data_IF_156006101150
#
_entry.id   IF_156006101150
#
_cell.length_a   1.000
_cell.length_b   1.000
_cell.length_c   1.000
_cell.angle_alpha   90.00
_cell.angle_beta   90.00
_cell.angle_gamma   90.00
#
_symmetry.space_group_name_H-M   'P 1'
#
loop_
_entity.id
_entity.type
_entity.pdbx_description
1 polymer ?
#
# COMPACT_ATOMS: atom_id res chain seq x y z
N UNK A 1 -5.78 62.78 12.03
CA UNK A 1 -4.83 61.35 12.00
C UNK A 1 -5.85 60.19 11.61
N UNK A 2 -5.17 59.55 10.45
CA UNK A 2 -6.12 58.51 9.83
C UNK A 2 -4.93 57.21 9.93
N UNK A 3 -5.55 56.15 10.97
CA UNK A 3 -5.35 55.13 11.52
C UNK A 3 -5.39 53.69 10.41
N UNK A 4 -4.28 53.45 9.64
CA UNK A 4 -3.99 52.27 8.64
C UNK A 4 -4.30 50.81 9.29
N UNK A 5 -4.96 50.25 9.42
CA UNK A 5 -5.33 48.89 9.70
C UNK A 5 -4.42 47.92 8.95
N UNK A 6 -3.42 47.31 9.46
CA UNK A 6 -2.78 45.85 8.51
C UNK A 6 -2.95 45.25 8.62
N UNK A 7 -3.41 44.52 7.24
CA UNK A 7 -4.22 43.13 6.92
C UNK A 7 -2.72 42.09 7.31
N UNK A 8 -2.68 41.11 8.34
CA UNK A 8 -2.36 40.05 8.20
C UNK A 8 -2.02 39.29 7.22
N UNK A 9 -1.22 39.19 6.84
CA UNK A 9 -0.63 37.87 5.44
C UNK A 9 -0.79 36.54 6.38
N UNK A 10 -2.08 36.02 6.50
CA UNK A 10 -1.68 34.42 6.98
C UNK A 10 -1.37 33.86 5.43
N UNK A 11 -0.41 33.63 5.22
CA UNK A 11 -0.06 32.81 4.07
C UNK A 11 -0.37 31.17 4.01
N UNK A 12 -0.80 30.68 3.07
CA UNK A 12 -1.09 28.92 2.40
C UNK A 12 -0.33 27.87 3.70
N UNK A 13 -0.82 27.79 4.71
CA UNK A 13 -0.47 26.97 5.80
C UNK A 13 -0.19 25.47 4.88
N UNK A 14 1.30 25.17 4.98
CA UNK A 14 1.76 24.07 4.32
C UNK A 14 0.98 22.59 4.98
N UNK A 15 1.65 21.84 3.44
CA UNK A 15 0.26 20.68 3.74
C UNK A 15 0.90 19.90 4.50
N UNK A 16 0.00 19.06 5.01
CA UNK A 16 0.70 17.95 6.11
C UNK A 16 1.83 16.93 5.77
N UNK A 17 3.25 17.59 6.17
CA UNK A 17 4.31 16.31 5.98
C UNK A 17 4.32 14.96 6.86
N UNK A 18 3.37 14.54 7.19
CA UNK A 18 3.56 13.63 8.68
C UNK A 18 3.25 11.98 7.61
N UNK A 19 2.05 12.31 7.10
CA UNK A 19 1.86 11.22 6.22
C UNK A 19 2.73 10.12 5.85
N UNK A 20 3.55 10.48 4.64
CA UNK A 20 4.68 9.81 4.43
C UNK A 20 5.64 9.25 5.50
N UNK A 21 5.63 9.78 6.44
CA UNK A 21 6.80 9.55 7.87
C UNK A 21 5.91 8.59 8.33
N UNK A 22 4.64 8.10 8.32
CA UNK A 22 3.33 7.48 8.55
C UNK A 22 3.71 6.11 8.16
N UNK A 23 3.61 5.87 6.85
CA UNK A 23 3.37 5.41 5.68
C UNK A 23 4.77 4.70 5.19
N UNK A 24 6.05 5.33 4.94
CA UNK A 24 7.18 4.45 5.20
C UNK A 24 8.21 5.03 5.71
N UNK A 25 8.21 5.16 6.90
CA UNK A 25 9.47 5.56 7.43
C UNK A 25 9.50 4.88 8.82
N UNK A 26 8.19 4.00 9.26
CA UNK A 26 7.91 3.56 10.44
C UNK A 26 8.84 1.78 10.44
N UNK A 27 9.68 1.87 10.13
CA UNK A 27 10.40 0.55 9.94
C UNK A 27 11.58 0.66 11.12
N UNK A 28 11.39 1.23 11.67
CA UNK A 28 12.66 1.30 13.04
C UNK A 28 11.37 1.36 14.54
N UNK A 29 12.10 0.18 15.01
CA UNK A 29 11.50 -0.56 16.12
C UNK A 29 10.25 -1.11 16.51
N UNK A 30 10.00 -2.32 16.41
CA UNK A 30 9.74 -3.78 17.08
C UNK A 30 10.30 -4.62 16.85
N UNK A 31 11.56 -4.90 17.24
CA UNK A 31 12.40 -6.19 17.54
C UNK A 31 11.48 -7.09 18.62
N UNK A 32 10.20 -8.01 18.03
CA UNK A 32 9.82 -9.23 18.64
C UNK A 32 10.46 -10.37 17.95
N UNK A 33 10.97 -11.31 18.89
CA UNK A 33 11.58 -12.92 17.70
C UNK A 33 10.37 -13.68 16.66
N UNK A 34 9.09 -12.48 16.73
CA UNK A 34 8.40 -12.95 15.84
C UNK A 34 8.20 -12.85 14.58
N UNK A 35 9.24 -12.01 14.25
CA UNK A 35 9.40 -11.75 13.31
C UNK A 35 10.18 -12.82 11.85
N UNK A 36 10.94 -13.43 12.04
CA UNK A 36 11.78 -14.55 11.39
C UNK A 36 11.46 -15.26 10.25
N UNK A 37 10.21 -15.38 10.06
CA UNK A 37 9.35 -16.51 9.06
C UNK A 37 8.68 -15.35 8.02
N UNK A 38 8.62 -16.29 7.00
CA UNK A 38 7.71 -15.66 6.00
C UNK A 38 6.09 -16.34 5.97
N UNK A 39 5.18 -15.14 5.96
CA UNK A 39 3.82 -15.61 6.30
C UNK A 39 2.57 -15.29 5.60
N UNK A 40 1.59 -15.80 5.52
CA UNK A 40 0.49 -15.07 4.46
C UNK A 40 -0.02 -13.81 5.35
N UNK A 41 -0.07 -12.59 4.95
CA UNK A 41 -1.21 -11.53 5.32
C UNK A 41 -2.49 -11.95 4.64
N UNK A 42 -3.69 -11.95 5.68
CA UNK A 42 -5.01 -12.24 5.11
C UNK A 42 -5.81 -10.55 5.44
N UNK A 43 -4.92 -9.67 6.14
CA UNK A 43 -5.38 -8.87 6.75
C UNK A 43 -5.28 -7.45 7.40
N UNK A 44 -4.51 -6.49 7.26
CA UNK A 44 -3.56 -5.45 7.63
C UNK A 44 -4.87 -4.37 8.48
N UNK A 45 -4.43 -4.14 9.38
CA UNK A 45 -4.83 -2.83 10.38
C UNK A 45 -4.12 -1.98 11.06
N UNK A 46 -4.32 -1.00 10.97
CA UNK A 46 -3.72 0.26 11.37
C UNK A 46 -5.01 1.48 12.08
N UNK A 47 -4.00 2.16 12.77
CA UNK A 47 -4.35 3.15 13.84
C UNK A 47 -4.75 2.71 15.24
N UNK A 48 -5.29 3.57 15.93
CA UNK A 48 -5.31 3.24 17.77
C UNK A 48 -6.01 1.87 18.39
N UNK A 49 -7.22 1.88 17.28
CA UNK A 49 -7.94 0.23 17.74
C UNK A 49 -7.28 -1.53 16.87
N UNK A 50 -6.25 -0.95 15.80
CA UNK A 50 -5.69 -1.59 15.04
C UNK A 50 -5.63 -3.32 15.79
N UNK A 51 -5.33 -3.12 16.91
CA UNK A 51 -4.83 -4.88 17.50
C UNK A 51 -6.52 -5.37 17.83
N UNK A 52 -7.28 -4.85 18.87
CA UNK A 52 -8.53 -4.74 19.53
C UNK A 52 -9.27 -5.21 18.05
N UNK A 53 -8.97 -4.49 16.42
CA UNK A 53 -9.87 -4.68 15.30
C UNK A 53 -9.42 -6.22 14.27
N UNK A 54 -7.74 -6.53 14.87
CA UNK A 54 -7.40 -7.33 14.22
C UNK A 54 -7.90 -9.03 14.75
N UNK A 55 -7.98 -8.56 16.50
CA UNK A 55 -8.20 -9.74 17.34
C UNK A 55 -9.65 -10.21 17.24
N UNK A 56 -10.43 -9.28 16.68
CA UNK A 56 -11.88 -9.41 16.60
C UNK A 56 -12.17 -10.27 14.97
N UNK A 57 -10.96 -10.05 13.65
CA UNK A 57 -11.15 -10.16 13.00
C UNK A 57 -10.48 -12.02 12.70
N UNK A 58 -9.69 -11.99 13.90
CA UNK A 58 -8.81 -13.46 13.95
C UNK A 58 -9.53 -14.48 14.70
N UNK A 59 -10.73 -13.48 15.22
CA UNK A 59 -11.58 -14.91 15.73
C UNK A 59 -13.04 -14.77 14.73
N UNK A 60 -13.05 -14.29 13.67
CA UNK A 60 -14.03 -14.99 12.74
C UNK A 60 -13.52 -15.22 11.27
N UNK A 61 -12.28 -15.02 11.14
CA UNK A 61 -11.41 -15.99 10.48
C UNK A 61 -11.29 -17.22 10.41
N UNK A 62 -10.86 -17.68 11.92
CA UNK A 62 -10.47 -19.16 12.40
C UNK A 62 -11.72 -19.77 12.21
N UNK A 63 -12.58 -19.29 12.01
CA UNK A 63 -13.98 -20.10 11.95
C UNK A 63 -14.17 -20.96 10.03
N UNK A 64 -13.55 -20.17 9.54
CA UNK A 64 -13.30 -20.54 7.88
C UNK A 64 -12.43 -21.42 7.75
N UNK A 65 -12.87 -22.18 6.96
CA UNK A 65 -11.96 -23.39 6.65
C UNK A 65 -10.75 -23.20 6.21
N UNK A 66 -9.79 -24.14 6.58
CA UNK A 66 -8.22 -23.90 6.42
C UNK A 66 -7.68 -22.87 6.97
N UNK A 67 -8.36 -21.95 8.04
CA UNK A 67 -7.57 -20.55 8.68
C UNK A 67 -7.76 -20.80 10.03
N UNK A 68 -7.87 -22.31 10.95
CA UNK A 68 -7.79 -21.96 12.19
C UNK A 68 -6.82 -21.94 13.08
N UNK A 69 -5.56 -21.94 12.47
CA UNK A 69 -4.02 -21.23 12.82
C UNK A 69 -3.73 -19.76 12.15
N UNK A 70 -4.53 -19.51 12.16
CA UNK A 70 -4.53 -17.78 12.03
C UNK A 70 -3.72 -17.56 13.34
N UNK A 71 -3.01 -16.14 13.08
CA UNK A 71 -2.31 -15.18 14.16
C UNK A 71 -2.60 -14.10 13.98
N UNK A 72 -2.17 -12.93 15.23
CA UNK A 72 -2.33 -11.88 15.28
C UNK A 72 -1.03 -12.00 14.84
N UNK A 73 0.40 -10.77 13.76
CA UNK A 73 1.45 -10.44 13.91
C UNK A 73 1.38 -8.36 14.24
N UNK A 74 2.48 -8.16 14.78
CA UNK A 74 2.64 -7.04 14.88
C UNK A 74 3.99 -6.15 13.41
N UNK A 75 3.85 -5.12 12.60
CA UNK A 75 4.60 -5.07 11.49
C UNK A 75 5.04 -3.36 11.47
N UNK A 76 5.89 -2.64 12.66
CA UNK A 76 5.66 -1.43 12.68
C UNK A 76 4.48 -0.81 12.72
N UNK A 77 3.59 0.52 11.74
CA UNK A 77 2.82 0.55 12.54
C UNK A 77 1.36 -0.27 12.38
N UNK A 78 1.26 -1.48 11.99
CA UNK A 78 0.38 -2.35 11.21
C UNK A 78 0.60 -3.07 12.02
N UNK A 79 -0.98 -4.00 12.66
CA UNK A 79 -1.41 -5.31 12.70
C UNK A 79 -2.07 -6.10 12.03
N UNK A 80 -1.52 -6.88 11.98
CA UNK A 80 -1.63 -7.93 10.71
C UNK A 80 -2.38 -9.52 11.15
N UNK A 81 -3.39 -9.17 10.62
CA UNK A 81 -3.77 -11.05 11.15
C UNK A 81 -3.04 -12.16 9.50
N UNK A 82 -2.71 -13.35 10.43
CA UNK A 82 -1.42 -14.18 8.86
C UNK A 82 -2.06 -15.32 9.35
N UNK A 83 -1.36 -16.17 8.75
CA UNK A 83 -1.04 -17.44 8.49
C UNK A 83 0.10 -18.12 7.81
N UNK A 84 0.08 -19.45 8.67
CA UNK A 84 1.73 -20.26 8.46
C UNK A 84 3.20 -19.32 8.81
N UNK A 85 4.11 -19.82 8.79
CA UNK A 85 4.78 -19.84 9.62
C UNK A 85 5.99 -20.41 8.78
N UNK A 86 6.53 -20.15 7.43
CA UNK A 86 7.76 -21.01 6.66
C UNK A 86 8.74 -20.54 6.62
N UNK A 87 9.93 -21.25 6.55
CA UNK A 87 11.16 -21.25 6.05
C UNK A 87 11.26 -19.95 4.87
N UNK A 88 10.91 -20.71 3.82
CA UNK A 88 10.98 -20.09 2.77
C UNK A 88 9.54 -20.18 1.78
N UNK A 89 9.39 -19.19 1.03
CA UNK A 89 7.88 -19.04 -0.26
C UNK A 89 8.15 -19.84 -1.12
N UNK A 90 9.49 -20.73 -1.50
CA UNK A 90 9.47 -21.26 -2.50
C UNK A 90 9.25 -22.82 -2.29
N UNK A 91 9.02 -23.20 -0.77
CA UNK A 91 8.74 -24.69 -0.29
C UNK A 91 7.83 -25.28 -0.83
N UNK A 92 7.57 -26.66 -0.94
CA UNK A 92 6.03 -27.25 -1.55
C UNK A 92 5.48 -27.06 -0.75
N UNK A 93 5.73 -27.01 0.79
CA UNK A 93 4.51 -26.64 2.20
C UNK A 93 4.29 -25.37 1.71
N UNK A 94 4.79 -24.01 1.65
CA UNK A 94 4.48 -23.08 1.26
C UNK A 94 3.83 -22.55 0.13
N UNK A 95 3.88 -23.81 -1.00
CA UNK A 95 2.90 -23.68 -2.08
C UNK A 95 1.69 -23.87 -2.07
N UNK A 96 1.49 -25.41 -1.10
CA UNK A 96 0.46 -25.69 -1.05
C UNK A 96 -0.41 -25.14 0.28
N UNK A 97 0.11 -24.00 1.68
CA UNK A 97 -0.74 -23.39 2.13
C UNK A 97 -1.28 -22.11 1.18
N UNK A 98 -0.42 -21.93 0.00
CA UNK A 98 -0.95 -20.56 -0.05
C UNK A 98 -1.82 -20.86 -1.19
N UNK A 99 -1.51 -21.85 -2.23
CA UNK A 99 -2.93 -22.35 -2.83
C UNK A 99 -3.86 -23.11 -2.07
N UNK A 100 -4.05 -22.90 -0.76
CA UNK A 100 -5.53 -23.41 0.11
C UNK A 100 -5.81 -22.62 0.53
N UNK A 101 -5.19 -21.17 0.96
CA UNK A 101 -5.53 -19.82 1.23
C UNK A 101 -6.32 -18.87 0.34
N UNK A 102 -5.93 -19.22 -0.76
CA UNK A 102 -6.16 -18.06 -2.54
C UNK A 102 -8.02 -18.84 -2.48
N UNK A 103 -8.05 -20.20 -2.00
CA UNK A 103 -8.99 -21.06 -2.75
C UNK A 103 -10.43 -21.50 -1.35
N UNK A 104 -10.32 -20.41 -0.35
CA UNK A 104 -10.62 -20.28 0.71
C UNK A 104 -12.42 -19.51 0.31
N UNK A 105 -12.86 -20.01 0.93
CA UNK A 105 -14.39 -19.11 0.45
C UNK A 105 -14.94 -18.86 1.96
N UNK A 106 -15.28 -17.15 1.18
CA UNK A 106 -16.84 -16.82 2.48
C UNK A 106 -17.83 -16.15 1.77
N UNK A 107 -18.75 -16.59 2.27
CA UNK A 107 -20.80 -16.34 1.66
C UNK A 107 -20.17 -16.25 -0.37
N UNK A 108 -19.48 -17.39 -0.12
CA UNK A 108 -19.32 -17.26 -1.71
C UNK A 108 -18.40 -16.44 -2.56
N UNK A 109 -17.51 -15.81 -1.90
CA UNK A 109 -16.41 -14.96 -2.22
C UNK A 109 -15.49 -15.88 -1.80
N UNK A 110 -14.15 -15.70 -2.91
CA UNK A 110 -12.85 -16.19 -2.13
C UNK A 110 -11.74 -14.53 -1.76
N UNK A 111 -12.28 -14.07 -0.83
CA UNK A 111 -11.44 -13.11 0.04
C UNK A 111 -9.77 -13.18 0.01
N UNK A 112 -9.31 -14.27 0.04
CA UNK A 112 -7.88 -14.31 -0.48
C UNK A 112 -7.57 -14.85 -1.77
N UNK A 113 -8.05 -14.54 -3.29
CA UNK A 113 -7.57 -14.71 -4.15
C UNK A 113 -6.37 -14.21 -4.21
N UNK A 114 -6.10 -13.13 -3.67
CA UNK A 114 -4.82 -12.25 -4.32
C UNK A 114 -3.76 -12.50 -2.80
N UNK A 115 -4.10 -13.49 -1.92
CA UNK A 115 -3.05 -13.34 -0.37
C UNK A 115 -1.85 -13.68 -1.22
N UNK A 116 -0.51 -13.27 -0.36
CA UNK A 116 0.77 -13.41 -0.70
C UNK A 116 1.67 -13.36 0.32
N UNK A 117 3.14 -13.82 0.20
CA UNK A 117 4.00 -14.22 1.06
C UNK A 117 4.09 -12.80 1.83
N UNK A 118 4.02 -12.07 3.00
CA UNK A 118 5.02 -10.99 3.82
C UNK A 118 5.95 -12.07 4.28
N UNK A 119 7.20 -11.15 3.78
CA UNK A 119 8.97 -11.34 4.09
C UNK A 119 9.28 -11.33 5.37
N UNK A 120 10.07 -12.15 5.94
CA UNK A 120 10.50 -11.47 7.87
C UNK A 120 11.23 -10.34 7.64
N UNK A 121 11.14 -9.49 8.81
CA UNK A 121 11.43 -8.10 9.06
C UNK A 121 12.70 -7.87 8.70
N UNK A 122 13.80 -8.40 8.79
CA UNK A 122 14.92 -8.48 9.20
C UNK A 122 15.63 -8.73 6.71
N UNK A 123 14.77 -9.16 5.98
CA UNK A 123 14.58 -9.40 4.67
C UNK A 123 14.75 -8.19 4.44
N UNK A 124 15.83 -8.39 3.33
CA UNK A 124 16.44 -7.05 2.50
C UNK A 124 15.25 -6.73 1.45
N UNK A 125 15.61 -5.64 0.86
CA UNK A 125 13.79 -5.52 -0.39
C UNK A 125 14.00 -6.65 -1.18
N UNK A 126 12.61 -7.20 -1.08
CA UNK A 126 12.48 -8.58 -2.23
C UNK A 126 12.31 -8.13 -3.41
N UNK A 127 12.97 -8.36 -4.41
CA UNK A 127 12.87 -8.27 -5.56
C UNK A 127 11.80 -8.61 -6.18
N UNK A 128 11.00 -8.57 -7.18
CA UNK A 128 9.69 -9.04 -8.13
C UNK A 128 8.34 -8.47 -7.99
N UNK A 129 8.49 -7.55 -7.77
CA UNK A 129 7.04 -6.92 -7.80
C UNK A 129 7.05 -5.67 -8.40
N UNK A 130 7.87 -5.61 -9.78
CA UNK A 130 7.27 -5.03 -10.85
C UNK A 130 5.52 -5.05 -11.70
N UNK A 131 4.99 -3.94 -11.34
CA UNK A 131 3.60 -3.73 -11.79
C UNK A 131 3.48 -4.53 -12.88
N UNK A 132 4.67 -4.73 -14.20
CA UNK A 132 4.29 -5.26 -15.28
C UNK A 132 4.10 -6.84 -15.03
N UNK A 133 4.44 -7.59 -13.97
CA UNK A 133 4.75 -8.80 -13.65
C UNK A 133 2.84 -9.03 -13.49
N UNK A 134 1.97 -7.89 -12.84
CA UNK A 134 1.05 -8.23 -12.14
C UNK A 134 -0.23 -8.49 -13.81
N UNK A 135 -0.41 -8.82 -14.63
CA UNK A 135 -1.34 -9.51 -15.57
C UNK A 135 -0.79 -10.99 -15.40
N UNK A 136 0.52 -11.55 -15.26
CA UNK A 136 0.63 -12.66 -15.20
C UNK A 136 0.52 -13.27 -14.34
N UNK A 137 0.62 -12.70 -13.10
CA UNK A 137 1.18 -13.33 -11.42
C UNK A 137 -0.66 -12.98 -10.92
N UNK A 138 -1.70 -12.23 -11.63
CA UNK A 138 -2.58 -12.15 -10.90
C UNK A 138 -4.08 -12.40 -11.91
N UNK A 139 -3.56 -13.08 -13.19
CA UNK A 139 -4.82 -13.30 -14.15
C UNK A 139 -4.65 -11.64 -14.99
N UNK A 140 -6.18 -12.14 -16.43
CA UNK A 140 -6.38 -11.50 -17.06
C UNK A 140 -7.12 -10.80 -16.43
N UNK A 141 -7.85 -10.55 -15.49
CA UNK A 141 -8.64 -9.55 -14.11
C UNK A 141 -8.04 -8.45 -13.75
N UNK A 142 -6.39 -8.56 -13.68
CA UNK A 142 -5.79 -7.45 -13.13
C UNK A 142 -5.58 -6.61 -13.83
N UNK A 143 -6.58 -5.53 -14.15
CA UNK A 143 -6.49 -3.92 -15.08
C UNK A 143 -6.18 -2.91 -14.27
N UNK A 144 -6.79 -2.73 -13.13
CA UNK A 144 -6.42 -1.40 -12.27
C UNK A 144 -5.54 -1.80 -10.96
N UNK A 145 -4.45 -1.09 -10.36
CA UNK A 145 -3.99 -0.97 -8.97
C UNK A 145 -4.33 0.34 -8.70
N UNK A 146 -4.36 0.49 -7.30
CA UNK A 146 -4.34 1.40 -6.45
C UNK A 146 -3.22 2.52 -6.35
N UNK A 147 -2.73 4.01 -7.46
CA UNK A 147 -2.26 4.59 -7.10
C UNK A 147 -1.02 5.43 -5.90
N UNK A 148 -0.32 5.45 -5.25
CA UNK A 148 -0.65 6.27 -3.81
C UNK A 148 1.14 6.68 -3.41
N UNK A 149 1.77 6.46 -4.20
CA UNK A 149 2.87 7.71 -4.78
C UNK A 149 4.06 7.59 -5.68
N UNK A 150 4.67 8.85 -5.69
CA UNK A 150 5.41 8.64 -6.76
C UNK A 150 7.39 9.13 -6.57
N UNK A 151 7.83 9.15 -7.52
CA UNK A 151 9.27 9.45 -7.04
C UNK A 151 10.03 9.67 -7.93
N UNK A 152 10.62 10.96 -7.76
CA UNK A 152 11.35 11.48 -9.03
C UNK A 152 11.70 13.02 -8.51
N UNK A 153 11.69 13.55 -9.97
CA UNK A 153 11.87 14.96 -10.00
C UNK A 153 10.46 15.47 -10.01
N UNK A 154 10.69 16.53 -8.55
CA UNK A 154 9.05 17.77 -9.21
C UNK A 154 9.51 19.67 -9.32
N UNK A 155 11.00 19.27 -9.75
CA UNK A 155 10.77 20.70 -9.89
C UNK A 155 11.07 21.18 -11.89
N UNK A 156 10.53 20.31 -12.33
CA UNK A 156 9.68 20.47 -13.84
C UNK A 156 10.94 20.62 -14.55
N UNK A 157 12.35 20.12 -14.60
CA UNK A 157 13.57 19.88 -14.89
C UNK A 157 13.54 18.26 -15.24
N UNK A 158 14.67 17.89 -16.77
CA UNK A 158 14.41 16.24 -17.37
C UNK A 158 15.38 16.25 -16.30
N UNK A 159 15.00 14.78 -15.82
CA UNK A 159 15.86 14.27 -14.63
C UNK A 159 17.26 13.81 -15.14
N UNK A 160 18.12 13.33 -14.48
CA UNK A 160 19.58 12.90 -14.61
C UNK A 160 19.26 11.42 -14.28
N UNK A 161 20.33 10.68 -14.87
CA UNK A 161 20.32 9.37 -15.06
C UNK A 161 20.31 9.05 -13.19
N UNK A 162 21.05 9.99 -12.17
CA UNK A 162 21.12 9.76 -10.72
C UNK A 162 19.39 9.87 -9.96
N UNK A 163 19.23 11.31 -10.80
CA UNK A 163 17.94 11.27 -9.79
C UNK A 163 16.92 9.77 -10.42
N UNK A 164 16.72 9.01 -11.98
CA UNK A 164 15.69 8.36 -11.99
C UNK A 164 16.46 7.37 -11.30
N UNK A 165 17.76 6.50 -11.09
CA UNK A 165 18.21 5.94 -9.88
C UNK A 165 17.90 5.76 -8.62
N UNK A 166 17.74 7.08 -7.99
CA UNK A 166 17.64 7.06 -6.88
C UNK A 166 16.01 7.46 -6.91
N UNK A 167 15.33 7.75 -7.81
CA UNK A 167 13.79 7.36 -7.75
C UNK A 167 13.24 5.63 -7.56
N UNK A 168 13.89 4.77 -8.73
CA UNK A 168 13.75 3.53 -8.51
C UNK A 168 14.13 3.30 -7.37
N UNK A 169 15.63 3.17 -6.69
CA UNK A 169 15.60 2.61 -5.82
C UNK A 169 14.55 3.08 -4.21
N UNK A 170 14.36 4.19 -4.21
CA UNK A 170 12.99 4.79 -3.32
C UNK A 170 11.60 3.96 -3.34
N UNK A 171 11.19 4.11 -4.49
CA UNK A 171 10.29 3.38 -5.17
C UNK A 171 9.92 1.68 -4.96
N UNK A 172 11.10 1.54 -4.92
CA UNK A 172 11.42 -0.17 -4.22
C UNK A 172 11.41 -0.56 -2.63
N UNK A 173 11.75 0.43 -2.49
CA UNK A 173 11.90 0.46 -1.06
C UNK A 173 10.87 0.72 -0.27
N UNK A 174 10.16 1.54 -0.61
CA UNK A 174 8.21 2.25 -0.59
C UNK A 174 7.68 1.05 -0.34
N UNK A 175 7.46 0.69 -1.96
CA UNK A 175 6.64 -1.23 -2.33
C UNK A 175 7.41 -2.01 -1.18
N UNK A 176 8.16 -2.46 -0.57
CA UNK A 176 9.19 -3.35 -0.06
C UNK A 176 8.50 -2.92 1.46
N UNK A 177 8.30 -2.18 1.42
CA UNK A 177 8.39 -2.08 3.28
C UNK A 177 6.37 -1.73 3.27
N UNK A 178 5.73 -1.69 2.50
CA UNK A 178 4.39 -1.69 1.98
C UNK A 178 4.29 -3.28 2.49
N UNK A 179 4.72 -4.02 1.77
CA UNK A 179 4.52 -5.37 1.64
C UNK A 179 5.05 -6.24 2.64
N UNK A 180 6.22 -5.73 3.69
CA UNK A 180 6.09 -6.22 5.02
C UNK A 180 4.96 -5.90 5.94
N UNK A 181 4.86 -4.78 5.62
CA UNK A 181 2.68 -4.49 6.32
C UNK A 181 1.91 -5.03 5.93
N UNK A 182 2.10 -6.09 5.18
CA UNK A 182 1.04 -6.74 4.67
C UNK A 182 0.37 -6.24 3.74
N UNK A 183 0.77 -5.17 2.97
CA UNK A 183 0.01 -4.79 2.11
C UNK A 183 0.12 -5.23 0.45
N UNK A 184 -0.42 -5.72 -0.47
CA UNK A 184 -0.22 -6.05 -1.58
C UNK A 184 0.25 -5.14 -2.53
N UNK A 185 1.54 -4.57 -2.70
CA UNK A 185 2.01 -3.55 -3.42
C UNK A 185 3.37 -3.49 -4.27
N UNK A 186 3.20 -2.49 -5.54
CA UNK A 186 4.33 -2.92 -6.65
C UNK A 186 4.64 -1.83 -6.79
N UNK A 187 5.94 -1.64 -7.62
CA UNK A 187 6.62 -0.07 -8.35
C UNK A 187 6.43 -0.71 -9.43
N UNK A 188 6.70 0.53 -10.33
CA UNK A 188 6.82 0.53 -11.63
C UNK A 188 7.71 1.84 -11.99
N UNK A 189 8.65 1.72 -12.73
CA UNK A 189 9.62 2.97 -13.74
C UNK A 189 9.65 3.56 -14.59
N UNK A 190 8.33 4.45 -14.67
CA UNK A 190 7.95 5.54 -15.77
C UNK A 190 9.71 5.88 -16.21
N UNK A 191 10.02 6.46 -17.45
CA UNK A 191 10.94 7.11 -18.02
C UNK A 191 11.46 8.36 -17.25
N UNK A 192 10.94 8.85 -16.52
CA UNK A 192 10.84 10.43 -15.83
C UNK A 192 10.97 10.40 -14.12
N UNK A 193 9.67 9.12 -13.94
CA UNK A 193 9.40 9.19 -12.30
C UNK A 193 9.20 7.38 -12.18
N UNK A 194 9.00 7.35 -10.84
CA UNK A 194 8.78 5.60 -10.61
C UNK A 194 7.33 5.74 -9.75
N UNK A 195 6.54 4.77 -9.83
CA UNK A 195 5.23 5.16 -8.72
C UNK A 195 5.39 3.78 -7.96
N UNK A 196 4.50 4.09 -6.93
CA UNK A 196 4.15 2.77 -5.48
C UNK A 196 2.59 2.68 -6.20
N UNK A 197 2.63 1.67 -5.88
CA UNK A 197 1.06 1.21 -6.31
C UNK A 197 0.92 0.38 -5.21
N UNK A 198 -0.79 -0.45 -4.77
CA UNK A 198 -1.46 -1.11 -4.23
C UNK A 198 -2.52 -2.04 -4.53
N UNK A 199 -2.63 -3.12 -4.19
CA UNK A 199 -4.27 -3.67 -4.98
C UNK A 199 -3.90 -3.86 -6.33
N UNK A 200 -4.77 -4.60 -6.70
CA UNK A 200 -4.93 -5.32 -8.10
C UNK A 200 -6.80 -5.69 -8.52
N UNK A 201 -7.15 -4.16 -9.33
CA UNK A 201 -8.54 -4.67 -9.39
C UNK A 201 -8.88 -5.02 -10.89
N UNK A 202 -10.27 -5.58 -10.93
CA UNK A 202 -10.77 -5.78 -12.77
C UNK A 202 -11.74 -4.24 -12.24
N UNK A 203 -11.96 -4.51 -13.86
CA UNK A 203 -13.21 -3.64 -14.25
C UNK A 203 -14.58 -3.84 -13.55
N UNK A 204 -15.13 -4.20 -13.05
CA UNK A 204 -16.50 -4.56 -12.01
C UNK A 204 -16.28 -3.77 -11.20
N UNK A 205 -14.61 -3.57 -9.98
CA UNK A 205 -14.18 -2.72 -9.07
C UNK A 205 -14.65 -1.31 -9.30
N UNK A 206 -14.52 -0.54 -10.58
CA UNK A 206 -14.72 0.65 -10.46
C UNK A 206 -16.06 1.28 -11.52
N UNK A 207 -16.39 0.63 -12.58
CA UNK A 207 -17.23 0.30 -13.36
C UNK A 207 -18.58 1.53 -12.86
N UNK A 208 -18.99 1.19 -11.84
CA UNK A 208 -20.19 1.87 -10.67
C UNK A 208 -20.07 2.61 -10.19
N UNK A 209 -19.31 2.01 -9.07
CA UNK A 209 -18.55 2.73 -7.54
C UNK A 209 -17.54 1.34 -7.52
N UNK A 210 -16.81 2.40 -6.60
CA UNK A 210 -15.65 1.75 -6.30
C UNK A 210 -16.13 0.57 -5.34
N UNK A 211 -15.29 -0.76 -5.39
CA UNK A 211 -15.73 -2.29 -4.35
C UNK A 211 -15.02 -1.97 -3.23
N UNK A 212 -15.61 -2.78 -1.80
CA UNK A 212 -15.38 -2.14 -0.94
C UNK A 212 -14.13 -2.40 -0.61
N UNK A 213 -13.25 -3.19 -0.90
CA UNK A 213 -12.09 -3.91 -1.16
C UNK A 213 -10.95 -2.50 -1.07
N UNK A 214 -11.73 -2.00 -2.50
CA UNK A 214 -10.88 -0.85 -3.16
C UNK A 214 -11.30 0.83 -2.23
N UNK A 215 -12.44 0.95 -1.78
CA UNK A 215 -12.53 2.20 -0.73
C UNK A 215 -11.97 1.71 0.74
N UNK A 216 -11.64 0.48 1.24
CA UNK A 216 -10.95 0.40 2.14
C UNK A 216 -9.68 0.41 1.81
N UNK A 217 -9.17 0.44 1.14
CA UNK A 217 -7.33 0.79 0.59
C UNK A 217 -7.74 2.52 0.64
N UNK A 218 -8.68 3.49 -0.17
CA UNK A 218 -8.72 4.59 -0.81
C UNK A 218 -8.85 5.26 0.73
N UNK A 219 -9.46 4.51 1.75
CA UNK A 219 -9.54 5.24 3.00
C UNK A 219 -7.97 5.06 4.00
N UNK A 220 -7.48 3.98 3.71
CA UNK A 220 -5.79 3.84 4.41
C UNK A 220 -4.80 4.27 3.55
N UNK A 221 -5.45 4.75 2.70
CA UNK A 221 -3.78 5.50 1.58
C UNK A 221 -5.03 6.73 0.66
N UNK A 222 -4.99 7.78 1.55
CA UNK A 222 -6.23 9.23 1.29
C UNK A 222 -5.48 9.78 0.09
N UNK A 223 -4.03 9.67 0.33
CA UNK A 223 -3.32 10.70 -0.59
C UNK A 223 -2.05 10.06 -1.44
N UNK A 224 -2.10 10.51 -2.52
CA UNK A 224 -1.01 10.30 -3.15
C UNK A 224 0.52 10.83 -2.87
N UNK A 225 1.24 10.39 -2.07
CA UNK A 225 2.67 11.15 -2.15
C UNK A 225 3.74 11.40 -2.80
N UNK A 226 4.35 12.54 -3.29
CA UNK A 226 5.47 12.83 -4.23
C UNK A 226 6.56 12.77 -3.20
N UNK A 227 7.56 11.50 -3.61
CA UNK A 227 8.83 11.84 -3.28
C UNK A 227 8.39 11.59 -1.17
N UNK A 228 7.48 10.75 -1.17
CA UNK A 228 6.96 10.48 0.71
C UNK A 228 6.43 11.47 1.17
N UNK A 229 6.28 12.45 0.55
CA UNK A 229 5.09 13.76 0.98
C UNK A 229 3.71 13.82 0.54
N UNK A 230 3.00 14.66 1.35
CA UNK A 230 2.05 14.83 0.85
C UNK A 230 1.70 15.85 -0.73
N UNK A 231 1.16 16.30 -1.76
CA UNK A 231 1.31 16.99 -2.36
C UNK A 231 -0.01 17.63 -2.48
N UNK A 232 0.54 19.16 -2.76
CA UNK A 232 -0.87 20.06 -3.03
C UNK A 232 -1.15 20.22 -4.11
N UNK A 233 -2.55 19.66 -4.31
CA UNK A 233 -2.90 20.28 -5.91
C UNK A 233 -4.00 21.69 -5.87
N UNK A 234 -3.60 22.28 -6.62
CA UNK A 234 -4.53 23.63 -7.06
C UNK A 234 -5.83 23.27 -7.64
N UNK A 235 -7.30 23.38 -7.08
CA UNK A 235 -8.26 23.06 -7.64
C UNK A 235 -8.86 23.98 -7.50
N UNK A 236 -10.06 24.68 -8.35
CA UNK A 236 -11.08 25.39 -8.34
C UNK A 236 -12.11 24.83 -7.95
N UNK A 237 -12.71 25.12 -6.64
CA UNK A 237 -14.23 24.86 -5.90
C UNK A 237 -14.55 26.01 -5.87
N UNK A 238 -16.17 26.20 -6.57
CA UNK A 238 -17.43 26.79 -6.32
C UNK A 238 -16.58 28.73 -6.94
N UNK A 239 -15.59 28.76 -7.68
CA UNK A 239 -14.61 29.96 -8.00
C UNK A 239 -13.31 30.16 -6.97
N UNK A 240 -13.29 29.50 -6.32
CA UNK A 240 -12.32 30.43 -5.32
C UNK A 240 -10.92 28.62 -5.54
N UNK A 241 -9.94 29.28 -6.12
CA UNK A 241 -8.87 28.32 -5.66
C UNK A 241 -8.72 28.34 -4.03
N UNK A 242 -8.13 26.55 -4.36
CA UNK A 242 -8.46 25.81 -2.90
C UNK A 242 -6.81 24.71 -3.33
N UNK A 243 -6.04 24.76 -2.56
CA UNK A 243 -4.83 23.91 -2.56
C UNK A 243 -5.39 22.36 -1.33
N UNK A 244 -5.46 21.17 -2.39
CA UNK A 244 -6.26 20.13 -1.83
C UNK A 244 -4.90 18.79 -1.72
N UNK A 245 -5.09 18.07 -0.73
CA UNK A 245 -3.82 17.25 -1.46
C UNK A 245 -4.07 16.40 -2.16
N UNK A 246 -4.01 15.79 -3.24
CA UNK A 246 -3.58 15.07 -4.07
C UNK A 246 -4.01 13.50 -3.68
N UNK A 247 -5.22 13.34 -4.12
CA UNK A 247 -6.05 12.04 -3.10
C UNK A 247 -5.32 11.14 -3.97
N UNK A 248 -5.40 9.60 -3.73
CA UNK A 248 -5.08 8.62 -4.15
C UNK A 248 -5.89 8.13 -5.52
N UNK A 249 -5.69 7.59 -6.38
CA UNK A 249 -6.26 7.34 -7.69
C UNK A 249 -6.38 5.87 -8.70
N UNK A 250 -7.46 5.05 -8.74
CA UNK A 250 -6.96 4.09 -9.33
C UNK A 250 -6.05 4.30 -11.18
N UNK A 251 -4.87 3.95 -11.09
CA UNK A 251 -4.32 3.41 -12.83
C UNK A 251 -4.42 1.99 -12.94
N UNK A 252 -4.37 2.21 -14.76
CA UNK A 252 -4.30 0.71 -15.01
C UNK A 252 -2.92 0.29 -15.12
N UNK A 253 -2.82 -1.00 -14.98
CA UNK A 253 -1.82 -1.85 -15.10
C UNK A 253 -1.34 -1.84 -16.16
N UNK A 254 -0.24 -1.70 -16.53
CA UNK A 254 0.35 -1.74 -17.77
C UNK A 254 0.70 -3.37 -18.52
N UNK A 255 0.15 -2.91 -19.68
CA UNK A 255 -0.01 -4.07 -20.53
C UNK A 255 1.26 -4.08 -21.34
N UNK A 256 1.89 -5.79 -21.00
CA UNK A 256 2.81 -5.82 -21.83
C UNK A 256 2.99 -6.09 -23.38
#
# INVERSE_FOLDING_TARGET
MLTLAGCSTGGPKSPPSSEGKILFNGTSSATSADGEFWTIGLKPFAGDSARIRAEQELTRLRRLDGLGDAFVLARGPRVIVCIGKVASPSSAEAEALLERVRNVRDEGTKPFEHAFYIPPDESGPTSGFDLRSAPKDYGRQAVYTLQIGAYGRTDGRAPTEKDVLEARKKAEQAAADLRRQGELAFYYHGPSMSMVTVGVFGERDIQNSFSLELRDLMERFPHNLVNGQGVSQTVMNDGREEQVLQPSFPVLIPTQ
#
